data_IF_154434775236
#
_entry.id   IF_154434775236
#
_cell.length_a   1.000
_cell.length_b   1.000
_cell.length_c   1.000
_cell.angle_alpha   90.00
_cell.angle_beta   90.00
_cell.angle_gamma   90.00
#
_symmetry.space_group_name_H-M   'P 1'
#
loop_
_entity.id
_entity.type
_entity.pdbx_description
1 polymer ?
#
# COMPACT_ATOMS: atom_id res chain seq x y z
N UNK A 1 -14.50 19.40 -3.11
CA UNK A 1 -12.94 20.15 -2.40
C UNK A 1 -12.09 18.79 -3.12
N UNK A 2 -11.10 19.74 -3.53
CA UNK A 2 -9.95 18.43 -3.99
C UNK A 2 -9.39 17.98 -2.46
N UNK A 3 -9.34 16.35 -2.19
CA UNK A 3 -8.53 16.06 -1.10
C UNK A 3 -7.44 16.40 -1.30
N UNK A 4 -6.81 16.09 0.08
CA UNK A 4 -5.41 16.25 0.83
C UNK A 4 -4.96 15.12 0.55
N UNK A 5 -5.34 13.87 0.25
CA UNK A 5 -5.14 12.65 0.76
C UNK A 5 -5.75 11.52 0.01
N UNK A 6 -5.00 10.81 -1.54
CA UNK A 6 -5.73 9.74 -1.90
C UNK A 6 -5.35 8.41 -1.16
N UNK A 7 -5.83 7.30 -0.77
CA UNK A 7 -5.58 5.92 -0.27
C UNK A 7 -5.76 5.20 -1.33
N UNK A 8 -4.77 4.44 -1.91
CA UNK A 8 -4.91 3.39 -2.78
C UNK A 8 -4.58 2.29 -2.35
N UNK A 9 -5.61 1.28 -2.71
CA UNK A 9 -5.49 -0.32 -2.13
C UNK A 9 -6.30 -1.67 -3.16
N UNK A 10 -5.17 -2.58 -2.94
CA UNK A 10 -5.60 -3.36 -4.11
C UNK A 10 -6.55 -4.31 -3.55
N UNK A 11 -7.52 -5.17 -4.25
CA UNK A 11 -8.77 -5.76 -3.34
C UNK A 11 -8.34 -6.72 -4.95
N UNK A 12 -8.63 -8.16 -4.51
CA UNK A 12 -9.19 -9.39 -4.97
C UNK A 12 -10.03 -10.32 -4.65
N UNK A 13 -11.13 -10.49 -4.92
CA UNK A 13 -12.14 -11.73 -4.02
C UNK A 13 -12.07 -12.18 -2.23
N UNK A 14 -11.82 -10.79 -1.87
CA UNK A 14 -11.61 -10.43 -0.31
C UNK A 14 -13.13 -9.60 -0.02
N UNK A 15 -13.96 -10.22 0.03
CA UNK A 15 -15.12 -8.70 0.41
C UNK A 15 -14.87 -8.64 1.93
N UNK A 16 -15.07 -10.24 2.74
CA UNK A 16 -14.89 -10.01 4.17
C UNK A 16 -13.60 -8.93 4.64
N UNK A 17 -12.42 -8.89 4.04
CA UNK A 17 -11.29 -8.15 4.15
C UNK A 17 -11.29 -7.06 4.22
N UNK A 18 -12.16 -6.87 2.77
CA UNK A 18 -12.21 -5.39 2.18
C UNK A 18 -13.48 -4.60 3.50
N UNK A 19 -14.29 -5.13 3.78
CA UNK A 19 -15.50 -4.79 4.74
C UNK A 19 -14.66 -4.30 6.11
N UNK A 20 -13.86 -5.02 6.58
CA UNK A 20 -12.95 -4.84 7.78
C UNK A 20 -12.49 -3.43 7.27
N UNK A 21 -11.30 -2.89 6.25
CA UNK A 21 -10.58 -2.15 5.76
C UNK A 21 -11.25 -0.99 5.85
N UNK A 22 -12.26 -0.90 5.23
CA UNK A 22 -13.34 0.41 4.95
C UNK A 22 -13.95 0.64 6.29
N UNK A 23 -13.94 -0.06 7.15
CA UNK A 23 -14.51 0.29 8.51
C UNK A 23 -13.22 0.76 8.63
N UNK A 24 -12.36 0.04 9.28
CA UNK A 24 -10.84 0.77 9.74
C UNK A 24 -10.81 2.38 8.79
N UNK A 25 -10.92 2.43 7.62
CA UNK A 25 -10.90 3.98 7.14
C UNK A 25 -11.67 4.81 7.68
N UNK A 26 -13.54 4.45 8.34
CA UNK A 26 -14.07 5.52 8.60
C UNK A 26 -13.61 6.07 9.79
N UNK A 27 -12.95 5.16 10.64
CA UNK A 27 -12.27 5.61 11.96
C UNK A 27 -11.24 6.66 11.73
N UNK A 28 -10.60 6.80 10.74
CA UNK A 28 -9.40 7.87 10.94
C UNK A 28 -10.19 8.86 11.19
N UNK A 29 -8.80 9.94 12.00
CA UNK A 29 -8.87 11.21 12.12
C UNK A 29 -8.45 12.67 11.63
N UNK A 30 -7.99 12.00 10.75
CA UNK A 30 -7.52 12.90 10.09
C UNK A 30 -8.64 12.19 8.80
N UNK A 31 -9.75 13.59 7.95
CA UNK A 31 -10.92 13.27 7.67
C UNK A 31 -10.79 13.71 5.67
N UNK A 32 -9.66 15.08 5.52
CA UNK A 32 -9.66 15.30 4.19
C UNK A 32 -8.65 14.36 3.30
N UNK A 33 -9.70 13.02 2.93
CA UNK A 33 -9.10 12.18 1.93
C UNK A 33 -10.18 11.47 1.42
N UNK A 34 -9.80 10.68 0.10
CA UNK A 34 -10.52 9.74 -0.43
C UNK A 34 -9.97 8.44 -0.30
N UNK A 35 -11.03 7.75 -1.11
CA UNK A 35 -10.50 6.27 -1.07
C UNK A 35 -10.40 5.69 -2.35
N UNK A 36 -9.15 4.89 -3.06
CA UNK A 36 -9.65 4.16 -4.58
C UNK A 36 -9.40 3.17 -4.59
N UNK A 37 -10.38 1.93 -4.27
CA UNK A 37 -10.17 0.57 -4.59
C UNK A 37 -9.60 0.11 -5.83
N UNK A 38 -8.43 -0.69 -5.91
CA UNK A 38 -7.93 -0.95 -7.35
C UNK A 38 -8.03 -2.55 -7.28
N UNK A 39 -9.21 -3.18 -7.72
CA UNK A 39 -9.80 -3.83 -8.20
C UNK A 39 -9.23 -4.83 -9.42
N UNK A 40 -8.01 -6.15 -8.93
CA UNK A 40 -7.58 -6.92 -9.72
C UNK A 40 -8.54 -8.17 -10.03
N UNK A 41 -10.01 -7.75 -10.48
CA UNK A 41 -11.23 -8.59 -11.08
C UNK A 41 -11.86 -9.42 -10.53
N UNK A 42 -12.01 -8.44 -9.04
CA UNK A 42 -13.26 -9.62 -8.30
C UNK A 42 -14.46 -9.47 -8.78
N UNK A 43 -15.33 -10.65 -7.88
CA UNK A 43 -16.56 -11.16 -8.63
C UNK A 43 -17.75 -10.28 -7.83
N UNK A 44 -18.93 -10.42 -8.08
CA UNK A 44 -20.08 -9.50 -7.72
C UNK A 44 -19.96 -9.14 -6.01
N UNK A 45 -19.75 -10.57 -5.21
CA UNK A 45 -19.30 -10.18 -3.95
C UNK A 45 -18.61 -8.84 -3.23
N UNK A 46 -17.58 -8.55 -4.06
CA UNK A 46 -16.65 -7.62 -3.84
C UNK A 46 -17.59 -6.29 -4.03
N UNK A 47 -17.91 -6.15 -5.39
CA UNK A 47 -18.98 -4.65 -6.40
C UNK A 47 -20.02 -4.42 -4.88
N UNK A 48 -20.30 -5.24 -3.91
CA UNK A 48 -21.52 -5.27 -3.09
C UNK A 48 -21.07 -4.76 -1.58
N UNK A 49 -19.89 -4.81 -1.37
CA UNK A 49 -19.52 -4.49 -0.64
C UNK A 49 -18.51 -3.33 -0.66
N UNK A 50 -18.60 -2.80 -1.83
CA UNK A 50 -17.96 -1.19 -2.14
C UNK A 50 -19.67 -0.49 -2.07
N UNK A 51 -20.60 -1.26 -2.54
CA UNK A 51 -21.81 -0.36 -2.48
C UNK A 51 -22.06 -0.41 -2.03
N UNK A 52 -22.27 -0.99 -0.78
CA UNK A 52 -22.59 -1.02 0.58
C UNK A 52 -21.89 -0.02 1.14
N UNK A 53 -20.74 0.05 1.54
CA UNK A 53 -19.62 0.85 1.84
C UNK A 53 -20.29 2.40 1.22
N UNK A 54 -20.17 2.87 0.15
CA UNK A 54 -20.35 4.06 -0.21
C UNK A 54 -21.99 4.87 0.34
N UNK A 55 -22.91 3.49 0.89
CA UNK A 55 -24.18 4.36 1.93
C UNK A 55 -23.77 4.56 3.13
N UNK A 56 -22.48 4.37 3.79
CA UNK A 56 -22.13 4.57 4.99
C UNK A 56 -20.76 5.05 4.99
N UNK A 57 -19.97 5.58 4.34
CA UNK A 57 -18.97 5.59 4.29
C UNK A 57 -18.95 7.24 4.34
N UNK A 58 -17.72 8.32 5.11
CA UNK A 58 -17.90 9.57 5.72
C UNK A 58 -16.69 9.68 4.34
N UNK A 59 -16.40 9.59 3.69
CA UNK A 59 -15.10 10.01 2.93
C UNK A 59 -15.15 9.39 0.81
N UNK A 60 -15.28 9.54 0.14
CA UNK A 60 -15.33 9.80 -1.03
C UNK A 60 -14.83 8.36 -1.55
N UNK A 61 -15.25 7.33 -2.20
CA UNK A 61 -15.13 6.07 -2.53
C UNK A 61 -14.98 5.93 -3.78
N UNK A 62 -14.02 6.10 -4.72
CA UNK A 62 -13.94 5.48 -5.58
C UNK A 62 -13.37 3.83 -6.28
N UNK A 63 -13.94 3.62 -6.95
CA UNK A 63 -13.94 1.74 -7.63
C UNK A 63 -13.33 1.88 -9.30
N UNK A 64 -12.06 1.46 -9.33
CA UNK A 64 -11.45 0.95 -10.13
C UNK A 64 -11.89 -0.62 -10.61
N UNK A 65 -11.40 -1.01 -11.52
CA UNK A 65 -11.87 -2.62 -11.32
C UNK A 65 -11.56 -2.92 -13.13
N UNK A 66 -10.78 -4.25 -12.97
CA UNK A 66 -10.42 -4.53 -14.20
C UNK A 66 -11.18 -5.96 -14.70
N UNK A 67 -11.82 -6.57 -15.55
CA UNK A 67 -11.61 -8.41 -16.29
C UNK A 67 -10.16 -8.98 -15.62
N UNK A 68 -11.45 -10.46 -14.73
CA UNK A 68 -9.98 -10.94 -14.35
C UNK A 68 -9.71 -11.93 -15.57
N UNK A 69 -8.56 -11.62 -15.82
CA UNK A 69 -7.63 -12.25 -16.69
C UNK A 69 -6.13 -12.62 -16.57
N UNK A 70 -6.07 -12.88 -14.86
CA UNK A 70 -4.80 -13.27 -13.85
C UNK A 70 -3.99 -12.24 -12.86
N UNK A 71 -3.15 -12.15 -13.04
CA UNK A 71 -2.53 -11.34 -11.74
C UNK A 71 -2.19 -9.84 -12.82
N UNK A 72 -3.01 -9.20 -12.20
CA UNK A 72 -2.66 -7.42 -12.82
C UNK A 72 -2.11 -6.27 -11.69
N UNK A 73 -2.35 -6.68 -10.63
CA UNK A 73 -2.06 -5.29 -9.52
C UNK A 73 -1.20 -4.79 -10.10
N UNK A 74 -0.12 -4.18 -10.79
CA UNK A 74 0.39 -3.03 -10.84
C UNK A 74 -0.68 -2.21 -12.21
N UNK A 75 -0.93 -2.96 -13.24
CA UNK A 75 -1.92 -2.34 -13.98
C UNK A 75 -2.94 -1.76 -13.48
N UNK A 76 -3.57 -2.38 -12.57
CA UNK A 76 -4.39 -1.68 -11.29
C UNK A 76 -4.63 -0.92 -10.72
N UNK A 77 -3.04 -1.03 -10.22
CA UNK A 77 -2.62 0.18 -9.42
C UNK A 77 -2.57 1.56 -10.30
N UNK A 78 -1.76 1.19 -11.60
CA UNK A 78 -1.39 2.22 -12.35
C UNK A 78 -2.91 3.17 -12.67
N UNK A 79 -3.52 2.23 -13.29
CA UNK A 79 -5.08 3.30 -13.15
C UNK A 79 -5.67 3.97 -11.78
N UNK A 80 -5.12 3.27 -10.77
CA UNK A 80 -5.80 3.67 -9.79
C UNK A 80 -5.26 4.95 -9.14
N UNK A 81 -3.76 5.29 -9.40
CA UNK A 81 -2.78 6.31 -9.41
C UNK A 81 -3.45 8.03 -10.04
N UNK A 82 -3.74 7.40 -11.41
CA UNK A 82 -4.72 8.45 -12.19
C UNK A 82 -5.36 8.89 -12.00
N UNK A 83 -6.30 8.02 -11.50
CA UNK A 83 -8.22 8.78 -10.49
C UNK A 83 -7.81 9.06 -9.56
N UNK A 84 -6.56 9.10 -8.80
CA UNK A 84 -6.29 9.71 -7.55
C UNK A 84 -6.47 11.50 -7.91
N UNK A 85 -7.24 12.11 -6.90
CA UNK A 85 -6.88 13.08 -6.90
C UNK A 85 -5.89 14.53 -6.29
N UNK A 86 -5.93 13.85 -5.26
CA UNK A 86 -5.22 14.30 -4.33
C UNK A 86 -3.24 14.22 -4.85
N UNK A 87 -2.63 15.01 -4.50
CA UNK A 87 -0.93 15.32 -4.51
C UNK A 87 -0.48 14.26 -3.77
N UNK A 88 -0.77 13.80 -2.27
CA UNK A 88 -0.11 13.30 -1.36
C UNK A 88 -0.91 11.82 -1.68
N UNK A 89 -0.12 10.36 -1.88
CA UNK A 89 -0.58 9.17 -2.13
C UNK A 89 -0.22 8.29 -1.11
N UNK A 90 -1.46 7.50 -0.29
CA UNK A 90 -0.93 6.45 0.15
C UNK A 90 -1.47 5.45 -0.24
N UNK A 91 -0.53 4.20 -0.16
CA UNK A 91 -0.76 2.93 -0.61
C UNK A 91 -0.72 1.79 0.33
N UNK A 92 -1.65 1.30 0.17
CA UNK A 92 -2.04 -0.21 1.29
C UNK A 92 -2.85 -1.17 0.76
N UNK A 93 -3.34 -2.60 1.10
CA UNK A 93 -4.08 -3.43 0.63
C UNK A 93 -5.11 -3.51 1.33
N UNK A 94 -6.03 -4.39 0.72
CA UNK A 94 -7.55 -4.03 0.34
C UNK A 94 -7.87 -5.27 2.25
N UNK A 95 -6.43 -5.68 2.48
CA UNK A 95 -6.35 -6.95 4.01
C UNK A 95 -5.60 -6.23 5.24
N UNK A 96 -5.43 -4.79 5.29
CA UNK A 96 -4.44 -4.38 5.83
C UNK A 96 -5.55 -3.40 6.69
N UNK A 97 -5.99 -3.32 7.67
CA UNK A 97 -7.06 -2.17 8.68
C UNK A 97 -5.90 -1.24 9.35
N UNK A 98 -6.16 0.06 9.01
CA UNK A 98 -5.43 1.26 9.44
C UNK A 98 -5.82 1.68 11.38
N UNK A 99 -4.50 1.78 11.54
CA UNK A 99 -4.91 2.78 13.39
C UNK A 99 -5.75 4.02 12.57
N UNK A 100 -6.42 4.47 13.65
CA UNK A 100 -7.56 5.86 13.74
C UNK A 100 -6.31 6.98 13.20
N UNK A 101 -5.24 6.64 13.64
CA UNK A 101 -4.35 8.37 13.36
C UNK A 101 -3.40 7.98 12.18
N UNK A 102 -3.87 6.47 11.22
CA UNK A 102 -2.78 6.12 10.32
C UNK A 102 -2.25 7.59 9.74
N UNK A 103 -3.01 8.04 8.97
CA UNK A 103 -3.76 9.15 8.01
C UNK A 103 -2.73 9.91 8.69
N UNK A 104 -3.30 10.77 9.58
CA UNK A 104 -2.63 11.74 10.15
C UNK A 104 -0.82 11.42 10.18
N UNK A 105 -0.62 10.16 10.77
CA UNK A 105 0.90 10.28 10.89
C UNK A 105 1.42 10.26 9.36
N UNK A 106 0.86 9.62 8.19
CA UNK A 106 1.59 9.89 7.22
C UNK A 106 1.29 11.72 6.93
N UNK A 107 0.54 12.13 7.26
CA UNK A 107 0.42 13.72 6.82
C UNK A 107 1.21 15.05 7.42
N UNK A 108 1.62 14.47 8.47
CA UNK A 108 2.42 15.17 9.32
C UNK A 108 3.87 14.53 9.35
N UNK A 109 4.15 13.08 8.67
CA UNK A 109 5.61 12.95 8.61
C UNK A 109 6.00 13.05 6.75
N UNK A 110 5.24 13.41 5.84
CA UNK A 110 5.21 13.82 4.72
C UNK A 110 6.42 15.01 4.05
N UNK A 111 7.41 14.56 3.02
CA UNK A 111 8.23 15.57 2.99
C UNK A 111 8.29 15.23 1.20
N UNK A 112 8.87 16.48 0.96
CA UNK A 112 9.12 16.54 -0.40
C UNK A 112 9.91 15.83 -0.88
N UNK A 113 11.27 15.30 -0.44
CA UNK A 113 12.03 14.35 -0.62
C UNK A 113 11.81 12.58 -0.25
N UNK A 114 11.10 12.59 0.29
CA UNK A 114 11.07 11.35 1.15
C UNK A 114 9.81 10.46 0.25
N UNK A 115 9.72 9.20 0.62
CA UNK A 115 8.71 8.19 0.33
C UNK A 115 8.74 7.97 2.07
N UNK A 116 7.33 7.92 2.48
CA UNK A 116 7.42 6.82 3.98
C UNK A 116 7.11 6.01 3.49
N UNK A 117 8.23 4.82 4.76
CA UNK A 117 7.97 3.38 5.29
C UNK A 117 7.34 2.81 6.06
N UNK A 118 5.92 2.78 6.16
CA UNK A 118 5.38 2.23 7.63
C UNK A 118 4.98 0.94 8.32
N UNK A 119 4.56 0.34 8.67
CA UNK A 119 4.67 -1.66 9.37
C UNK A 119 3.15 -1.47 9.71
N UNK A 120 2.81 -3.05 9.38
CA UNK A 120 2.07 -3.78 9.60
C UNK A 120 2.29 -5.38 10.47
N UNK A 121 1.17 -5.02 11.68
CA UNK A 121 1.25 -6.30 12.64
C UNK A 121 0.43 -7.28 12.12
N UNK A 122 0.94 -8.90 11.30
CA UNK A 122 0.40 -10.01 11.04
C UNK A 122 -0.37 -10.24 11.83
N UNK A 123 -1.51 -10.47 12.11
CA UNK A 123 -2.74 -11.51 12.86
C UNK A 123 -3.07 -12.76 12.40
N UNK A 124 -2.81 -13.66 13.29
CA UNK A 124 -3.25 -15.29 12.98
C UNK A 124 -4.54 -15.39 12.40
N UNK A 125 -5.07 -16.18 11.84
CA UNK A 125 -6.48 -16.74 10.56
C UNK A 125 -7.26 -16.18 11.49
N UNK A 126 -7.30 -17.06 12.48
CA UNK A 126 -8.40 -17.10 13.87
C UNK A 126 -8.84 -15.62 14.42
N UNK A 127 -7.81 -15.16 15.04
CA UNK A 127 -7.97 -13.59 15.09
C UNK A 127 -8.90 -12.68 14.07
N UNK A 128 -7.81 -12.71 13.28
CA UNK A 128 -8.65 -11.91 11.74
C UNK A 128 -10.04 -12.27 11.07
N UNK A 129 -10.60 -13.84 11.71
CA UNK A 129 -11.76 -14.26 11.69
C UNK A 129 -12.40 -13.57 12.43
N UNK A 130 -12.39 -13.18 13.54
CA UNK A 130 -12.84 -13.17 14.69
C UNK A 130 -13.40 -11.74 15.27
N UNK A 131 -12.17 -10.80 14.65
CA UNK A 131 -12.36 -9.66 14.54
C UNK A 131 -13.71 -8.92 13.95
N UNK A 132 -14.88 -7.99 14.78
CA UNK A 132 -15.58 -7.90 14.93
C UNK A 132 -15.49 -6.16 14.23
N UNK A 133 -16.68 -5.14 13.76
CA UNK A 133 -16.86 -3.99 12.91
C UNK A 133 -16.83 -3.28 14.59
N UNK A 134 -17.04 -3.66 15.46
CA UNK A 134 -17.25 -3.07 17.20
C UNK A 134 -16.09 -2.88 17.52
N UNK A 135 -14.87 -4.15 17.46
CA UNK A 135 -13.59 -4.02 18.13
C UNK A 135 -12.64 -3.16 17.04
N UNK A 136 -13.21 -2.79 15.85
CA UNK A 136 -12.51 -2.11 15.13
C UNK A 136 -12.88 -0.57 15.04
N UNK A 137 -14.10 -0.57 15.55
CA UNK A 137 -14.95 0.79 15.73
C UNK A 137 -14.30 2.02 16.73
N UNK A 138 -14.42 0.95 18.34
CA UNK A 138 -13.79 1.27 19.62
C UNK A 138 -12.18 1.06 19.45
N UNK A 139 -11.37 0.78 18.73
CA UNK A 139 -9.95 0.68 18.88
C UNK A 139 -9.19 -0.61 19.25
N UNK A 140 -10.47 -1.56 20.05
CA UNK A 140 -10.13 -2.77 20.47
C UNK A 140 -9.14 -3.30 19.87
N UNK A 141 -9.02 -3.23 18.49
CA UNK A 141 -8.61 -4.29 17.89
C UNK A 141 -6.95 -3.76 17.70
N UNK A 142 -6.80 -3.00 18.00
CA UNK A 142 -5.18 -2.10 18.60
C UNK A 142 -4.64 -2.49 19.76
N UNK A 143 -5.71 -3.04 20.56
CA UNK A 143 -5.22 -3.33 22.01
C UNK A 143 -4.65 -4.92 21.80
N UNK A 144 -3.22 -5.28 22.19
CA UNK A 144 -2.93 -6.62 21.82
C UNK A 144 -3.27 -7.21 23.32
N UNK A 145 -3.55 -6.75 24.07
CA UNK A 145 -4.67 -7.59 25.46
C UNK A 145 -5.85 -8.14 25.24
N UNK A 146 -6.66 -7.13 24.18
CA UNK A 146 -7.98 -7.54 23.31
C UNK A 146 -7.74 -8.21 22.70
N UNK A 147 -6.98 -8.32 21.76
CA UNK A 147 -6.43 -9.17 20.77
C UNK A 147 -6.21 -10.79 20.92
N UNK A 148 -5.79 -10.40 21.85
CA UNK A 148 -5.27 -11.74 22.34
C UNK A 148 -6.17 -13.10 23.16
N UNK A 149 -7.16 -12.19 23.54
CA UNK A 149 -8.38 -12.91 24.26
C UNK A 149 -9.41 -13.25 23.45
N UNK A 150 -8.73 -12.81 22.05
CA UNK A 150 -10.60 -13.29 20.79
C UNK A 150 -10.55 -14.68 20.52
N UNK A 151 -9.04 -15.26 20.38
CA UNK A 151 -9.09 -16.92 20.20
C UNK A 151 -7.87 -17.40 20.98
N UNK A 152 -8.45 -18.25 21.93
CA UNK A 152 -7.44 -19.19 22.65
C UNK A 152 -6.57 -19.95 21.83
N UNK A 153 -5.08 -19.96 22.36
CA UNK A 153 -4.05 -20.64 21.74
C UNK A 153 -3.42 -19.81 20.78
N UNK A 154 -4.02 -18.39 20.21
CA UNK A 154 -3.47 -17.69 18.95
C UNK A 154 -2.84 -16.49 20.01
N UNK A 155 -1.69 -15.69 19.74
CA UNK A 155 -1.19 -14.63 20.30
C UNK A 155 -0.63 -13.90 19.64
N UNK A 156 -0.84 -12.22 19.08
CA UNK A 156 -0.04 -11.45 18.86
C UNK A 156 0.79 -10.78 19.76
N UNK A 157 2.25 -10.85 19.16
CA UNK A 157 3.39 -10.18 19.70
C UNK A 157 4.04 -9.20 19.13
N UNK A 158 3.70 -7.58 19.23
CA UNK A 158 4.12 -6.40 18.41
C UNK A 158 4.38 -5.30 19.40
N UNK A 159 5.21 -4.95 19.36
CA UNK A 159 6.12 -3.33 20.01
C UNK A 159 5.14 -2.33 18.98
N UNK A 160 4.65 -2.32 18.08
CA UNK A 160 3.63 -1.38 17.59
C UNK A 160 2.14 -1.36 18.18
N UNK A 161 1.73 -2.05 19.12
CA UNK A 161 0.85 -2.08 19.72
C UNK A 161 1.11 -1.69 21.39
N UNK A 162 2.25 -1.11 21.65
CA UNK A 162 2.16 -0.83 23.20
C UNK A 162 0.90 0.23 23.12
N UNK A 163 0.80 0.79 24.33
CA UNK A 163 0.46 1.49 24.72
C UNK A 163 1.16 2.75 25.66
N UNK A 164 2.60 2.52 25.72
CA UNK A 164 3.77 3.68 26.33
C UNK A 164 3.78 4.25 24.51
N UNK A 165 3.44 5.64 25.27
CA UNK A 165 3.75 6.66 23.85
C UNK A 165 4.92 6.89 23.29
N UNK A 166 6.13 6.55 24.40
CA UNK A 166 8.03 6.67 24.15
C UNK A 166 7.91 5.57 23.12
N UNK A 167 7.21 4.40 23.11
CA UNK A 167 7.91 3.22 22.91
C UNK A 167 7.82 3.58 21.29
N UNK A 168 6.87 3.80 20.43
CA UNK A 168 6.97 3.89 18.99
C UNK A 168 7.77 5.01 18.90
N UNK A 169 8.46 6.29 19.17
CA UNK A 169 9.52 7.11 18.67
C UNK A 169 10.47 6.31 18.77
N UNK A 170 10.83 6.07 20.13
CA UNK A 170 11.87 5.22 20.56
C UNK A 170 12.31 4.15 19.35
N UNK A 171 11.79 2.95 19.13
CA UNK A 171 11.72 2.22 18.07
C UNK A 171 11.93 2.52 16.99
N UNK A 172 11.33 3.67 16.20
CA UNK A 172 11.56 4.17 14.89
C UNK A 172 12.77 4.94 15.17
N UNK A 173 13.41 5.34 15.85
CA UNK A 173 14.93 5.76 16.08
C UNK A 173 15.47 5.12 15.99
N UNK A 174 15.76 4.08 16.76
CA UNK A 174 16.72 3.06 17.12
C UNK A 174 16.61 2.04 15.89
N UNK A 175 15.66 1.88 14.89
CA UNK A 175 15.69 0.74 13.70
C UNK A 175 16.57 1.00 12.90
N UNK A 176 17.38 -0.25 12.84
CA UNK A 176 18.03 -0.70 11.83
C UNK A 176 17.61 -0.69 10.32
N UNK A 177 16.45 -1.26 10.54
CA UNK A 177 15.52 -1.12 9.36
C UNK A 177 15.63 -0.55 8.29
N UNK A 178 15.88 -0.90 6.55
CA UNK A 178 16.01 -0.06 5.99
C UNK A 178 15.08 0.27 5.87
N UNK A 179 14.48 2.06 5.12
CA UNK A 179 13.26 2.14 4.56
C UNK A 179 13.71 1.68 3.38
N UNK A 180 12.25 1.11 3.18
CA UNK A 180 12.10 0.18 1.74
C UNK A 180 10.56 0.82 1.04
N UNK A 181 10.24 1.24 0.35
CA UNK A 181 8.69 0.92 -0.34
C UNK A 181 8.45 -0.34 -0.27
N UNK A 182 6.75 -0.57 0.98
CA UNK A 182 6.13 -1.40 1.05
C UNK A 182 4.45 -1.03 0.43
N UNK A 183 4.25 -2.19 -0.38
CA UNK A 183 2.66 -1.88 -1.07
C UNK A 183 1.46 -1.83 0.27
N UNK A 184 1.44 -2.34 1.44
CA UNK A 184 0.84 -2.09 2.22
C UNK A 184 1.18 -1.24 3.21
N UNK A 185 2.24 -0.45 3.16
CA UNK A 185 2.18 0.81 3.99
C UNK A 185 2.93 1.84 3.87
N UNK A 186 2.98 2.47 2.75
CA UNK A 186 3.78 3.93 2.25
C UNK A 186 3.13 4.78 1.42
N UNK A 187 3.75 5.79 1.71
CA UNK A 187 3.16 7.04 0.34
C UNK A 187 4.15 8.14 0.84
N UNK A 188 4.10 8.72 -0.98
CA UNK A 188 4.75 10.06 -1.52
C UNK A 188 3.63 11.04 -2.42
N UNK A 189 4.28 11.71 -2.64
CA UNK A 189 3.64 12.86 -3.42
C UNK A 189 3.32 11.70 -4.78
N UNK A 190 2.26 12.15 -5.42
CA UNK A 190 2.59 11.60 -6.75
C UNK A 190 2.80 11.99 -8.00
N UNK A 191 3.43 12.89 -7.86
CA UNK A 191 4.38 13.27 -9.23
C UNK A 191 5.85 12.63 -9.17
N UNK A 192 6.03 12.19 -7.98
CA UNK A 192 7.11 11.15 -7.74
C UNK A 192 6.93 10.22 -8.37
N UNK A 193 5.53 9.06 -8.51
CA UNK A 193 5.34 8.18 -8.87
C UNK A 193 5.06 8.33 -10.40
N UNK A 194 4.69 9.62 -10.71
CA UNK A 194 4.55 9.80 -12.16
C UNK A 194 6.31 10.12 -12.59
N UNK A 195 6.98 10.79 -12.16
CA UNK A 195 8.48 10.84 -12.23
C UNK A 195 8.71 9.51 -12.70
N UNK A 196 8.86 8.31 -11.63
CA UNK A 196 8.74 6.96 -12.43
C UNK A 196 8.39 6.24 -13.56
N UNK A 197 7.33 6.95 -13.64
CA UNK A 197 6.73 5.99 -14.42
C UNK A 197 5.52 5.03 -13.66
N UNK A 198 4.96 4.98 -12.46
CA UNK A 198 4.30 4.60 -11.97
C UNK A 198 5.02 2.54 -11.81
N UNK A 199 3.82 1.69 -11.69
CA UNK A 199 4.18 0.40 -11.42
C UNK A 199 4.54 -0.30 -12.69
N UNK A 200 5.96 -1.21 -12.93
CA UNK A 200 6.18 -1.97 -14.19
C UNK A 200 5.55 -3.13 -14.30
N UNK A 201 4.66 -3.03 -15.38
CA UNK A 201 2.94 -3.71 -15.51
C UNK A 201 3.93 -5.40 -15.62
N UNK A 202 5.18 -5.29 -16.10
CA UNK A 202 5.47 -6.76 -16.07
C UNK A 202 5.27 -7.29 -15.25
N UNK A 203 5.87 -6.84 -14.11
CA UNK A 203 5.86 -7.87 -12.72
C UNK A 203 4.57 -8.22 -12.45
N UNK A 204 4.61 -9.85 -11.68
CA UNK A 204 3.84 -10.65 -11.11
C UNK A 204 4.23 -10.21 -9.70
N UNK A 205 3.56 -11.23 -8.95
CA UNK A 205 3.53 -11.27 -7.38
C UNK A 205 5.16 -11.16 -7.13
N UNK A 206 5.54 -10.64 -6.15
CA UNK A 206 7.15 -10.38 -5.32
C UNK A 206 7.98 -9.19 -5.59
N UNK A 207 7.96 -8.32 -5.07
CA UNK A 207 9.25 -7.47 -5.07
C UNK A 207 8.65 -6.38 -6.22
N UNK A 208 7.70 -5.90 -6.53
CA UNK A 208 6.86 -4.87 -7.56
C UNK A 208 7.12 -3.62 -6.81
N UNK A 209 6.49 -3.83 -5.82
CA UNK A 209 6.52 -2.28 -4.37
C UNK A 209 7.93 -1.99 -4.24
N UNK A 210 8.85 -3.01 -4.06
CA UNK A 210 10.51 -2.45 -3.97
C UNK A 210 10.48 -2.04 -4.75
N UNK A 211 10.86 -2.36 -6.19
CA UNK A 211 11.06 -1.97 -7.45
C UNK A 211 10.84 -0.49 -7.46
N UNK A 212 9.48 -0.34 -7.32
CA UNK A 212 8.75 0.87 -7.26
C UNK A 212 10.00 1.93 -6.46
N UNK A 213 9.91 1.52 -5.44
CA UNK A 213 11.03 1.57 -4.35
C UNK A 213 12.23 2.55 -4.72
N UNK A 214 12.77 0.82 -5.30
CA UNK A 214 14.14 1.50 -5.93
C UNK A 214 14.56 2.76 -7.19
N UNK A 215 13.30 2.59 -7.74
CA UNK A 215 13.72 3.50 -9.25
C UNK A 215 13.14 4.84 -8.39
N UNK A 216 12.10 5.24 -7.30
CA UNK A 216 12.10 6.48 -6.12
C UNK A 216 13.64 6.43 -6.02
N UNK A 217 13.72 5.81 -5.44
CA UNK A 217 15.33 5.88 -4.69
C UNK A 217 16.37 6.88 -5.50
N UNK A 218 16.50 5.74 -6.91
CA UNK A 218 17.57 5.93 -7.93
C UNK A 218 17.37 7.49 -9.00
N UNK A 219 16.11 8.55 -8.11
CA UNK A 219 15.69 9.70 -8.75
C UNK A 219 15.74 10.58 -7.36
N UNK A 220 16.28 10.14 -6.31
CA UNK A 220 17.03 11.01 -5.10
C UNK A 220 15.71 10.87 -3.74
N UNK A 221 14.74 10.35 -4.46
CA UNK A 221 13.83 10.23 -3.57
C UNK A 221 13.68 8.86 -2.43
N UNK A 222 14.11 9.26 -1.24
CA UNK A 222 14.64 8.22 -0.16
C UNK A 222 13.77 7.97 0.96
N UNK A 223 13.95 6.50 1.46
CA UNK A 223 12.59 6.47 2.40
C UNK A 223 12.89 6.65 3.84
N UNK A 224 11.81 7.16 4.65
CA UNK A 224 12.02 7.67 6.09
C UNK A 224 10.89 6.83 6.66
N UNK A 225 11.47 6.33 7.82
CA UNK A 225 10.48 4.95 8.41
C UNK A 225 9.62 5.62 9.23
N UNK A 226 8.43 4.99 9.25
CA UNK A 226 7.63 5.62 9.94
C UNK A 226 6.39 4.44 10.38
N UNK A 227 7.70 2.91 10.73
CA UNK A 227 6.61 1.68 10.93
C UNK A 227 5.98 1.28 12.32
N UNK A 228 6.69 2.68 13.29
CA UNK A 228 6.08 2.42 14.70
C UNK A 228 4.82 3.14 14.97
N UNK A 229 4.57 4.39 14.20
CA UNK A 229 4.17 4.83 13.85
C UNK A 229 2.74 5.19 13.50
N UNK A 230 2.71 4.60 12.20
CA UNK A 230 2.06 4.47 11.23
C UNK A 230 1.69 2.59 11.22
N UNK A 231 0.46 2.34 11.85
CA UNK A 231 0.11 0.86 12.12
C UNK A 231 -0.84 0.30 11.95
N UNK A 232 -0.43 -0.53 11.06
CA UNK A 232 -1.91 -1.38 10.80
C UNK A 232 -2.11 -2.85 10.76
N UNK A 233 -2.95 -3.36 11.05
CA UNK A 233 -3.50 -4.92 11.14
C UNK A 233 -3.45 -5.63 10.09
N UNK A 234 -2.27 -6.17 9.56
CA UNK A 234 -2.76 -7.33 8.42
C UNK A 234 -3.17 -8.64 8.85
N UNK A 235 -4.50 -8.78 8.13
CA UNK A 235 -5.00 -10.16 8.30
C UNK A 235 -4.62 -11.22 7.27
N UNK A 236 -4.85 -12.59 8.03
CA UNK A 236 -4.41 -13.43 7.61
C UNK A 236 -4.94 -13.87 6.24
N UNK A 237 -4.46 -14.42 5.08
CA UNK A 237 -5.02 -14.55 3.87
C UNK A 237 -4.18 -15.79 3.74
N UNK A 238 -5.08 -16.82 2.83
CA UNK A 238 -3.83 -17.94 2.01
C UNK A 238 -3.50 -16.91 0.64
N UNK A 239 -2.36 -17.44 -0.28
CA UNK A 239 -1.56 -16.72 -1.12
C UNK A 239 -1.39 -17.80 -2.46
N UNK A 240 -2.52 -18.00 -3.32
CA UNK A 240 -2.27 -18.70 -4.61
C UNK A 240 -1.74 -18.46 -5.82
N UNK A 241 -1.36 -17.22 -6.00
CA UNK A 241 -0.93 -16.60 -6.90
C UNK A 241 0.85 -16.37 -7.37
N UNK A 242 1.52 -17.27 -6.72
CA UNK A 242 2.86 -17.40 -6.27
C UNK A 242 3.54 -18.20 -7.09
N UNK A 243 4.59 -17.56 -8.38
CA UNK A 243 5.33 -18.44 -8.83
C UNK A 243 6.37 -18.14 -8.62
N UNK A 244 7.37 -19.45 -9.13
CA UNK A 244 8.53 -19.44 -9.30
C UNK A 244 9.30 -18.81 -10.46
N UNK A 245 8.54 -18.35 -11.80
CA UNK A 245 8.91 -17.80 -12.71
C UNK A 245 8.82 -16.18 -12.51
N UNK A 246 7.83 -16.05 -11.82
CA UNK A 246 7.50 -14.58 -11.85
C UNK A 246 8.32 -14.07 -10.35
N UNK A 247 8.51 -15.06 -9.68
CA UNK A 247 9.57 -14.33 -8.18
C UNK A 247 11.24 -14.04 -9.05
N UNK A 248 11.79 -15.24 -10.42
CA UNK A 248 12.69 -15.42 -10.90
C UNK A 248 12.94 -13.99 -11.66
N UNK A 249 11.89 -13.76 -12.38
CA UNK A 249 11.69 -12.53 -13.53
C UNK A 249 12.06 -10.86 -12.49
N UNK A 250 11.19 -10.80 -11.49
CA UNK A 250 11.04 -9.65 -10.54
C UNK A 250 12.23 -9.25 -9.89
N UNK A 251 13.08 -10.71 -9.37
CA UNK A 251 14.13 -10.55 -8.49
C UNK A 251 15.37 -9.68 -9.73
N UNK A 252 15.39 -10.27 -11.34
CA UNK A 252 16.84 -10.04 -12.45
C UNK A 252 16.16 -8.77 -12.22
N UNK A 253 15.17 -8.31 -12.70
CA UNK A 253 14.62 -6.77 -12.90
C UNK A 253 14.79 -5.72 -11.63
N UNK A 254 14.59 -6.49 -10.51
CA UNK A 254 14.96 -5.25 -9.28
C UNK A 254 16.54 -4.95 -9.36
N UNK A 255 17.80 -6.34 -9.40
CA UNK A 255 18.97 -6.25 -9.62
C UNK A 255 19.36 -5.43 -10.67
N UNK A 256 18.34 -5.22 -12.01
CA UNK A 256 19.05 -4.17 -12.93
C UNK A 256 18.69 -2.85 -12.42
N UNK A 257 17.29 -2.73 -11.91
CA UNK A 257 17.00 -1.10 -11.52
C UNK A 257 18.00 -0.79 -10.98
N UNK A 258 18.55 -1.32 -10.06
CA UNK A 258 20.07 -1.06 -8.55
C UNK A 258 21.14 -0.81 -9.16
N UNK A 259 21.95 -2.14 -10.09
CA UNK A 259 22.88 -1.66 -10.58
C UNK A 259 22.71 -1.15 -11.89
N UNK A 260 22.02 -0.75 -12.73
CA UNK A 260 21.98 0.05 -13.48
C UNK A 260 21.32 1.47 -13.34
N UNK A 261 21.19 2.03 -12.03
CA UNK A 261 19.86 3.16 -11.76
C UNK A 261 19.11 3.51 -12.57
N UNK A 262 18.01 2.60 -12.99
CA UNK A 262 17.21 2.56 -13.84
C UNK A 262 16.01 3.77 -12.84
N UNK A 263 15.53 4.54 -13.16
CA UNK A 263 14.87 5.84 -13.08
C UNK A 263 13.55 5.60 -13.26
N UNK A 264 13.25 5.47 -14.01
CA UNK A 264 11.54 5.13 -15.45
C UNK A 264 11.26 3.39 -15.95
N UNK A 265 10.48 3.11 -15.65
CA UNK A 265 9.83 2.03 -16.66
C UNK A 265 8.89 2.07 -17.81
N UNK A 266 9.43 1.41 -19.14
CA UNK A 266 8.71 1.83 -19.79
C UNK A 266 7.97 0.74 -20.21
N UNK A 267 6.82 0.54 -18.99
CA UNK A 267 6.07 -0.82 -18.97
C UNK A 267 5.13 -0.24 -17.57
N UNK A 268 5.13 1.23 -17.38
CA UNK A 268 4.43 1.92 -16.43
C UNK A 268 3.35 2.96 -17.25
N UNK A 269 2.73 3.86 -16.37
CA UNK A 269 1.38 4.21 -16.46
C UNK A 269 1.54 5.33 -17.84
N UNK A 270 2.24 5.70 -18.73
CA UNK A 270 2.52 6.03 -19.94
C UNK A 270 3.62 4.90 -21.36
N UNK A 271 3.12 4.53 -22.22
CA UNK A 271 3.54 3.34 -23.13
C UNK A 271 4.68 3.93 -23.24
N UNK A 272 5.35 3.23 -24.11
CA UNK A 272 6.78 2.98 -25.15
C UNK A 272 6.72 4.02 -26.30
N UNK A 273 5.50 4.02 -26.71
CA UNK A 273 5.10 4.99 -27.65
C UNK A 273 4.78 6.69 -27.25
N UNK A 274 4.22 6.68 -26.10
CA UNK A 274 3.48 7.94 -25.70
C UNK A 274 5.05 8.72 -24.64
N UNK A 275 6.09 7.81 -24.43
CA UNK A 275 7.07 8.50 -23.81
C UNK A 275 7.88 9.70 -24.68
N UNK A 276 7.41 10.56 -23.53
CA UNK A 276 8.49 12.02 -24.49
C UNK A 276 9.96 11.70 -24.43
N UNK A 277 10.23 12.85 -25.67
CA UNK A 277 11.52 12.30 -26.46
C UNK A 277 13.08 12.28 -25.29
N UNK A 278 12.82 13.46 -24.61
CA UNK A 278 13.63 13.28 -23.80
C UNK A 278 14.13 12.61 -22.74
N UNK A 279 13.34 11.80 -22.36
CA UNK A 279 13.19 10.40 -21.82
C UNK A 279 13.40 9.28 -22.30
N UNK A 280 13.42 9.11 -23.46
CA UNK A 280 13.53 7.95 -24.43
C UNK A 280 14.83 7.64 -24.80
N UNK A 281 15.48 9.18 -24.77
CA UNK A 281 17.12 8.93 -24.99
C UNK A 281 17.92 8.88 -24.42
N UNK A 282 17.20 9.07 -22.91
CA UNK A 282 18.26 8.58 -21.85
C UNK A 282 17.92 7.23 -21.41
N UNK A 283 16.87 6.87 -21.53
CA UNK A 283 17.07 5.56 -21.44
C UNK A 283 17.72 4.55 -22.88
N UNK A 284 17.95 5.16 -23.71
CA UNK A 284 18.90 4.73 -24.83
C UNK A 284 20.20 4.91 -24.89
N UNK A 285 20.70 5.96 -24.41
CA UNK A 285 21.89 6.13 -24.32
C UNK A 285 22.97 5.32 -23.11
N UNK A 286 21.94 4.56 -21.88
CA UNK A 286 22.48 3.95 -21.48
C UNK A 286 22.89 2.64 -21.48
N UNK A 287 21.89 2.22 -23.03
CA UNK A 287 22.37 1.16 -23.09
C UNK A 287 23.34 0.72 -24.32
N UNK A 288 24.28 1.68 -24.30
CA UNK A 288 25.41 2.11 -25.38
C UNK A 288 26.89 2.29 -24.88
N UNK A 289 26.71 2.56 -23.36
CA UNK A 289 27.83 2.08 -22.52
C UNK A 289 27.81 1.43 -21.54
#
# INVERSE_FOLDING_TARGET
MRPSISVIFTTYNQPLWLHKVLVGFSMQTFTDFEVIIADDGSGPETQQVVDDAKTWATYPIKHVWIEDTGYHKCDILNMAIMQAEADYLVFTDGDCIPRKDYLQVHWDNKSPRRFLSGGAVRLPMGISLALTDEDIRSGRAFDRDELNKLVDGEKVKSLKLSKCPIIPPLMNAVSTVKASWNGNNSSCYKEHILAVNGMDERMKYGGQDRQLGERLTNIGITGKLVRYKATMLHLDHKRGYVTEEGWKFNNQLRKETRSEKVTWSPYGILKVDECPSELKEASLRRKKS
#
